data_IF_557791649855
#
_entry.id   IF_557791649855
#
_cell.length_a   1.000
_cell.length_b   1.000
_cell.length_c   1.000
_cell.angle_alpha   90.00
_cell.angle_beta   90.00
_cell.angle_gamma   90.00
#
_symmetry.space_group_name_H-M   'P 1'
#
loop_
_entity.id
_entity.type
_entity.pdbx_description
1 polymer ?
#
# COMPACT_ATOMS: atom_id res chain seq x y z
N UNK A 1 52.14 -10.69 67.93
CA UNK A 1 51.92 -10.45 66.36
C UNK A 1 51.96 -11.60 65.43
N UNK A 2 50.68 -12.06 65.02
CA UNK A 2 49.75 -11.29 64.83
C UNK A 2 49.70 -11.02 63.33
N UNK A 3 48.93 -12.14 62.40
CA UNK A 3 48.75 -12.08 60.97
C UNK A 3 48.26 -13.55 60.67
N UNK A 4 46.95 -14.00 60.74
CA UNK A 4 45.86 -15.22 60.57
C UNK A 4 45.37 -14.36 59.00
N UNK A 5 45.12 -15.58 58.19
CA UNK A 5 44.92 -15.49 56.71
C UNK A 5 43.54 -15.55 56.87
N UNK A 6 42.92 -14.62 56.13
CA UNK A 6 41.31 -14.54 55.60
C UNK A 6 41.23 -15.41 54.50
N UNK A 7 40.59 -16.22 54.50
CA UNK A 7 39.81 -17.62 53.77
C UNK A 7 39.14 -16.15 52.81
N UNK A 8 39.15 -16.03 51.56
CA UNK A 8 38.15 -15.77 50.63
C UNK A 8 37.12 -17.00 50.47
N UNK A 9 36.01 -16.66 50.52
CA UNK A 9 34.60 -18.19 50.39
C UNK A 9 33.74 -17.47 49.14
N UNK A 10 33.94 -18.26 48.24
CA UNK A 10 32.75 -17.95 46.66
C UNK A 10 31.57 -18.35 47.48
N UNK A 11 30.35 -17.13 46.28
CA UNK A 11 29.47 -17.86 46.43
C UNK A 11 28.57 -17.90 44.79
N UNK A 12 28.86 -18.81 44.49
CA UNK A 12 28.38 -19.43 43.45
C UNK A 12 26.69 -20.00 43.76
N UNK A 13 26.04 -18.93 43.31
CA UNK A 13 24.51 -18.96 44.17
C UNK A 13 23.93 -19.73 43.09
N UNK A 14 23.20 -20.66 42.78
CA UNK A 14 21.96 -21.06 41.99
C UNK A 14 21.36 -20.84 40.75
N UNK A 15 22.17 -21.11 40.12
CA UNK A 15 20.76 -20.68 38.82
C UNK A 15 19.77 -21.94 38.89
N UNK A 16 18.74 -21.13 38.80
CA UNK A 16 17.17 -22.10 38.85
C UNK A 16 16.92 -22.61 37.05
N UNK A 17 16.77 -23.73 37.73
CA UNK A 17 16.51 -24.42 36.52
C UNK A 17 14.62 -24.18 35.52
N UNK A 18 14.93 -23.37 35.13
CA UNK A 18 13.43 -23.16 34.19
C UNK A 18 13.04 -24.62 33.55
N UNK A 19 12.02 -25.15 34.03
CA UNK A 19 11.41 -26.50 33.40
C UNK A 19 10.84 -26.37 31.73
N UNK A 20 11.29 -27.15 30.67
CA UNK A 20 11.22 -27.51 29.92
C UNK A 20 9.50 -27.05 28.83
N UNK A 21 9.68 -25.86 28.11
CA UNK A 21 8.15 -25.75 27.30
C UNK A 21 7.68 -26.89 26.47
N UNK A 22 7.79 -27.73 26.86
CA UNK A 22 6.90 -28.98 26.12
C UNK A 22 6.24 -29.85 26.62
N UNK A 23 5.09 -29.27 27.34
CA UNK A 23 3.91 -30.03 27.68
C UNK A 23 2.28 -29.19 28.09
N UNK A 24 2.28 -28.29 27.21
CA UNK A 24 1.00 -27.49 26.47
C UNK A 24 0.53 -27.41 25.30
N UNK A 25 0.99 -28.72 24.47
CA UNK A 25 -0.34 -29.41 23.72
C UNK A 25 -1.52 -30.22 23.62
N UNK A 26 -2.58 -29.61 23.92
CA UNK A 26 -4.04 -30.77 23.56
C UNK A 26 -4.84 -30.15 25.13
N UNK A 27 -5.40 -29.18 25.08
CA UNK A 27 -7.14 -28.79 25.64
C UNK A 27 -8.18 -28.69 24.56
N UNK A 28 -8.34 -29.18 24.07
CA UNK A 28 -9.48 -28.68 23.30
C UNK A 28 -10.43 -27.70 23.66
N UNK A 29 -10.95 -26.61 22.67
CA UNK A 29 -11.81 -25.34 23.26
C UNK A 29 -13.09 -26.20 23.61
N UNK A 30 -14.14 -25.38 24.78
CA UNK A 30 -15.13 -25.74 25.59
C UNK A 30 -16.25 -25.63 24.10
N UNK A 31 -16.99 -26.76 23.67
CA UNK A 31 -18.32 -26.39 22.79
C UNK A 31 -19.37 -25.56 23.82
N UNK A 32 -19.25 -24.23 23.27
CA UNK A 32 -20.37 -23.71 23.40
C UNK A 32 -21.22 -23.43 22.52
N UNK A 33 -21.81 -24.22 22.44
CA UNK A 33 -23.13 -24.35 21.08
C UNK A 33 -24.06 -23.29 21.09
N UNK A 34 -24.58 -22.52 20.39
CA UNK A 34 -25.52 -21.80 20.29
C UNK A 34 -26.33 -22.22 19.59
N UNK A 35 -27.69 -23.33 19.65
CA UNK A 35 -28.58 -23.69 18.73
C UNK A 35 -29.21 -22.42 18.06
N UNK A 36 -28.93 -22.36 16.44
CA UNK A 36 -29.69 -21.51 15.58
C UNK A 36 -31.35 -23.04 15.59
N UNK A 37 -32.45 -21.93 15.67
CA UNK A 37 -33.42 -22.69 15.44
C UNK A 37 -33.60 -22.56 13.58
N UNK A 38 -34.04 -24.04 12.73
CA UNK A 38 -34.23 -23.86 11.57
C UNK A 38 -35.85 -23.13 11.72
N UNK A 39 -35.55 -21.44 10.77
CA UNK A 39 -36.95 -21.20 10.33
C UNK A 39 -37.24 -22.21 8.82
N UNK A 40 -38.48 -23.18 8.91
CA UNK A 40 -39.44 -23.27 8.17
C UNK A 40 -40.05 -22.90 7.56
N UNK A 41 -39.75 -22.93 6.04
CA UNK A 41 -40.95 -22.24 4.76
C UNK A 41 -40.60 -20.79 4.36
N UNK A 42 -39.54 -21.15 3.15
CA UNK A 42 -39.67 -19.66 2.09
C UNK A 42 -39.93 -20.20 1.19
N UNK A 43 -40.73 -20.49 0.43
CA UNK A 43 -40.95 -21.36 -1.18
C UNK A 43 -40.06 -20.67 -2.31
N UNK A 44 -39.29 -21.52 -2.86
CA UNK A 44 -38.22 -21.62 -3.72
C UNK A 44 -38.66 -20.75 -4.90
N UNK A 45 -38.08 -19.50 -5.05
CA UNK A 45 -38.55 -18.43 -6.21
C UNK A 45 -37.29 -18.81 -7.12
N UNK A 46 -37.93 -18.87 -8.19
CA UNK A 46 -37.16 -19.05 -9.25
C UNK A 46 -36.05 -18.07 -9.48
N UNK A 47 -34.75 -18.70 -9.03
CA UNK A 47 -33.27 -18.25 -9.29
C UNK A 47 -33.70 -17.19 -10.92
N UNK A 48 -33.85 -16.51 -11.29
CA UNK A 48 -33.39 -16.08 -12.88
C UNK A 48 -31.79 -15.80 -12.52
N UNK A 49 -31.27 -16.51 -13.66
CA UNK A 49 -29.73 -17.19 -14.29
C UNK A 49 -29.37 -15.70 -14.47
N UNK A 50 -28.68 -14.77 -13.46
CA UNK A 50 -28.42 -14.09 -13.32
C UNK A 50 -26.81 -14.44 -14.72
N UNK A 51 -26.32 -13.76 -15.88
CA UNK A 51 -25.46 -13.60 -16.57
C UNK A 51 -24.47 -13.59 -15.56
N UNK A 52 -23.40 -14.56 -16.11
CA UNK A 52 -22.19 -14.90 -15.51
C UNK A 52 -20.98 -13.36 -15.41
N UNK A 53 -20.61 -13.26 -14.12
CA UNK A 53 -20.27 -11.56 -14.18
C UNK A 53 -18.78 -12.00 -15.05
N UNK A 54 -19.22 -10.51 -15.80
CA UNK A 54 -18.20 -10.58 -16.91
C UNK A 54 -16.71 -10.33 -15.98
N UNK A 55 -15.57 -11.39 -15.86
CA UNK A 55 -14.44 -11.49 -15.60
C UNK A 55 -13.69 -10.24 -16.25
N UNK A 56 -13.54 -9.11 -15.16
CA UNK A 56 -12.60 -7.63 -15.44
C UNK A 56 -11.28 -8.42 -15.65
N UNK A 57 -10.16 -8.21 -16.59
CA UNK A 57 -8.66 -8.20 -16.39
C UNK A 57 -8.05 -6.87 -16.57
N UNK A 58 -7.35 -6.90 -15.70
CA UNK A 58 -5.87 -5.57 -15.45
C UNK A 58 -4.52 -6.21 -15.66
N UNK A 59 -3.90 -5.81 -16.79
CA UNK A 59 -2.60 -5.94 -17.44
C UNK A 59 -1.84 -5.37 -16.15
N UNK A 60 -0.77 -6.30 -15.86
CA UNK A 60 0.19 -5.78 -14.77
C UNK A 60 1.20 -5.74 -15.70
N UNK A 61 2.21 -4.41 -15.75
CA UNK A 61 3.27 -4.20 -16.32
C UNK A 61 4.31 -5.09 -15.86
N UNK A 62 4.99 -5.84 -17.14
CA UNK A 62 6.39 -6.27 -16.60
C UNK A 62 7.44 -6.05 -15.71
N UNK A 63 7.93 -6.49 -14.31
CA UNK A 63 9.05 -5.92 -13.42
C UNK A 63 10.06 -5.27 -14.30
N UNK A 64 10.35 -6.29 -15.62
CA UNK A 64 11.49 -5.77 -15.92
C UNK A 64 11.51 -4.29 -17.06
N UNK A 65 10.22 -3.85 -17.35
CA UNK A 65 10.22 -2.65 -17.96
C UNK A 65 10.06 -1.15 -16.79
N UNK A 66 11.56 -0.94 -16.33
CA UNK A 66 12.03 0.11 -15.82
C UNK A 66 10.89 1.29 -16.76
N UNK A 67 9.99 2.13 -16.55
CA UNK A 67 9.74 3.55 -17.16
C UNK A 67 10.71 3.92 -17.96
N UNK A 68 10.27 3.47 -19.30
CA UNK A 68 11.67 4.28 -20.26
C UNK A 68 11.72 5.67 -19.93
N UNK A 69 12.43 5.81 -19.52
CA UNK A 69 13.57 7.29 -19.49
C UNK A 69 13.18 7.89 -20.81
N UNK A 70 12.52 8.40 -22.03
CA UNK A 70 12.80 9.03 -22.95
C UNK A 70 11.97 8.38 -23.78
N UNK A 71 10.69 7.74 -23.82
CA UNK A 71 9.89 8.02 -24.92
C UNK A 71 9.62 9.63 -26.01
N UNK A 72 10.55 10.45 -25.14
CA UNK A 72 10.67 11.82 -25.81
C UNK A 72 11.81 11.84 -27.11
N UNK A 73 12.53 11.20 -26.98
CA UNK A 73 13.62 10.99 -27.66
C UNK A 73 12.92 10.69 -29.22
N UNK A 74 12.76 9.63 -29.53
CA UNK A 74 11.94 8.89 -30.56
C UNK A 74 11.19 9.96 -30.77
N UNK A 75 10.43 10.68 -31.03
CA UNK A 75 9.76 11.54 -31.42
C UNK A 75 10.65 12.97 -32.21
N UNK A 76 11.39 13.33 -31.27
CA UNK A 76 12.07 14.27 -31.69
C UNK A 76 13.25 13.87 -33.45
N UNK A 77 13.52 12.88 -33.35
CA UNK A 77 14.16 12.53 -34.14
C UNK A 77 13.06 11.97 -35.78
N UNK A 78 11.84 11.95 -35.79
CA UNK A 78 11.33 11.39 -36.91
C UNK A 78 10.82 12.54 -37.67
N UNK A 79 10.80 13.76 -37.06
CA UNK A 79 10.59 15.10 -37.78
C UNK A 79 12.56 15.33 -38.68
N UNK A 80 13.43 15.31 -38.39
CA UNK A 80 14.47 15.81 -39.18
C UNK A 80 14.77 14.36 -40.00
N UNK A 81 14.39 13.21 -40.36
CA UNK A 81 14.38 12.23 -40.86
C UNK A 81 13.58 12.33 -42.09
N UNK A 82 12.32 12.92 -41.87
CA UNK A 82 11.35 13.09 -42.87
C UNK A 82 11.93 14.26 -43.46
N UNK A 83 12.13 15.36 -42.61
CA UNK A 83 12.71 16.61 -43.85
C UNK A 83 13.81 15.96 -44.38
N UNK A 84 14.86 15.49 -44.09
CA UNK A 84 16.31 15.33 -44.86
C UNK A 84 15.59 14.15 -46.15
N UNK A 85 14.79 13.48 -45.96
CA UNK A 85 14.11 12.84 -47.33
C UNK A 85 13.36 13.46 -47.97
N UNK A 86 12.95 14.35 -47.23
CA UNK A 86 11.86 15.26 -48.43
C UNK A 86 12.79 16.25 -49.20
N UNK A 87 13.94 16.51 -48.78
CA UNK A 87 15.21 17.60 -49.51
C UNK A 87 15.97 16.41 -50.67
N UNK A 88 16.09 15.26 -49.92
CA UNK A 88 16.90 14.46 -50.75
C UNK A 88 15.98 13.57 -52.02
N UNK A 89 14.40 13.86 -51.83
CA UNK A 89 13.40 13.74 -53.15
C UNK A 89 13.78 14.96 -54.18
N UNK A 90 13.61 15.96 -53.11
CA UNK A 90 13.41 17.38 -54.22
C UNK A 90 14.87 18.07 -54.96
N UNK A 91 15.65 17.54 -54.18
CA UNK A 91 17.20 18.06 -54.82
C UNK A 91 17.76 16.48 -55.80
N UNK A 92 17.06 15.24 -56.17
CA UNK A 92 17.61 14.64 -57.34
C UNK A 92 17.27 14.87 -58.47
N UNK A 93 18.00 14.72 -59.18
CA UNK A 93 18.17 15.36 -60.52
C UNK A 93 17.89 14.04 -61.53
N UNK A 94 17.78 12.82 -61.51
CA UNK A 94 17.08 11.49 -61.62
C UNK A 94 15.63 11.48 -61.35
N UNK A 95 15.15 11.54 -62.66
CA UNK A 95 13.83 11.11 -62.41
C UNK A 95 13.02 9.87 -62.02
N UNK A 96 14.31 8.96 -61.99
CA UNK A 96 14.28 7.42 -61.63
C UNK A 96 13.95 7.62 -59.96
N UNK A 97 14.61 8.19 -59.74
CA UNK A 97 14.89 8.84 -57.89
C UNK A 97 13.60 9.41 -57.77
N UNK A 98 13.01 10.07 -58.63
CA UNK A 98 11.63 11.02 -57.85
C UNK A 98 10.54 9.89 -57.87
N UNK A 99 10.41 8.62 -58.58
CA UNK A 99 9.12 7.76 -58.99
C UNK A 99 9.26 6.79 -58.17
N UNK A 100 10.70 6.09 -57.82
CA UNK A 100 11.41 5.23 -56.54
C UNK A 100 11.28 5.65 -55.15
N UNK A 101 11.49 6.83 -54.95
CA UNK A 101 11.99 6.88 -53.81
C UNK A 101 9.95 7.08 -53.10
N UNK A 102 9.39 7.52 -53.70
CA UNK A 102 8.13 8.08 -53.15
C UNK A 102 7.22 6.27 -52.66
N UNK A 103 7.45 5.81 -53.69
CA UNK A 103 6.63 4.61 -53.74
C UNK A 103 7.80 3.45 -52.62
N UNK A 104 8.67 3.57 -52.78
CA UNK A 104 9.15 2.53 -51.02
C UNK A 104 8.85 3.51 -49.88
N UNK A 105 8.88 4.45 -50.34
CA UNK A 105 8.43 5.39 -48.50
C UNK A 105 7.01 4.83 -48.18
N UNK A 106 5.82 4.77 -49.18
CA UNK A 106 4.75 4.78 -49.23
C UNK A 106 4.96 3.25 -48.65
N UNK A 107 5.25 2.33 -49.65
CA UNK A 107 5.24 0.85 -48.87
C UNK A 107 6.01 0.40 -47.52
N UNK A 108 7.38 1.60 -47.78
CA UNK A 108 7.50 1.33 -45.94
C UNK A 108 6.41 2.00 -44.86
N UNK A 109 6.16 2.79 -45.08
CA UNK A 109 4.89 2.96 -44.16
C UNK A 109 3.49 2.09 -43.56
N UNK A 110 3.34 1.86 -45.23
CA UNK A 110 2.56 0.78 -45.04
C UNK A 110 2.60 -0.50 -44.93
N UNK A 111 3.82 -0.92 -44.49
CA UNK A 111 4.63 -1.97 -43.49
C UNK A 111 4.72 -2.11 -42.26
N UNK A 112 5.34 -0.49 -42.24
CA UNK A 112 5.27 -0.23 -40.73
C UNK A 112 3.75 -0.11 -40.08
N UNK A 113 2.64 0.21 -40.75
CA UNK A 113 1.20 0.64 -40.76
C UNK A 113 0.95 -1.03 -39.93
N UNK A 114 0.98 -2.31 -41.38
CA UNK A 114 0.40 -3.29 -40.78
C UNK A 114 1.55 -4.12 -40.08
N UNK A 115 2.87 -3.76 -39.96
CA UNK A 115 3.38 -4.41 -38.59
C UNK A 115 2.68 -3.74 -37.16
N UNK A 116 2.21 -2.54 -37.40
CA UNK A 116 1.53 -1.81 -35.87
C UNK A 116 0.39 -2.52 -35.79
N UNK A 117 -0.39 -2.63 -37.18
CA UNK A 117 -1.91 -3.53 -36.17
C UNK A 117 -1.53 -4.79 -36.00
N UNK A 118 -0.48 -5.90 -36.52
CA UNK A 118 -0.28 -6.89 -36.08
C UNK A 118 0.14 -7.00 -34.89
N UNK A 119 0.38 -5.83 -34.13
CA UNK A 119 0.36 -5.74 -32.53
C UNK A 119 -0.58 -5.84 -32.17
N UNK A 120 -2.08 -5.09 -32.64
CA UNK A 120 -3.25 -5.24 -32.16
C UNK A 120 -4.09 -6.14 -32.27
N UNK A 121 -3.92 -7.06 -32.97
CA UNK A 121 -4.73 -8.73 -32.26
C UNK A 121 -4.35 -8.77 -30.96
N UNK A 122 -5.40 -9.61 -30.28
CA UNK A 122 -4.86 -9.90 -29.00
C UNK A 122 -4.29 -11.13 -28.86
N UNK A 123 -2.64 -11.32 -29.00
CA UNK A 123 -2.14 -12.27 -28.28
C UNK A 123 -2.70 -12.81 -27.39
N UNK A 124 -3.11 -14.55 -27.39
CA UNK A 124 -3.79 -15.15 -26.32
C UNK A 124 -3.47 -14.31 -25.09
N UNK A 125 -4.22 -14.08 -24.09
CA UNK A 125 -4.23 -13.64 -22.82
C UNK A 125 -3.91 -14.93 -21.85
N UNK A 126 -3.51 -16.13 -22.49
CA UNK A 126 -2.81 -17.12 -21.21
C UNK A 126 -1.50 -17.09 -20.78
N UNK A 127 -0.95 -16.13 -21.51
CA UNK A 127 0.65 -16.49 -20.92
C UNK A 127 0.82 -14.80 -19.73
N UNK A 128 -0.15 -13.74 -19.65
CA UNK A 128 0.40 -12.53 -19.07
C UNK A 128 0.01 -12.41 -17.73
N UNK A 129 0.79 -11.90 -16.75
CA UNK A 129 0.83 -12.03 -15.33
C UNK A 129 -0.31 -10.65 -15.20
N UNK A 130 -1.29 -10.59 -14.41
CA UNK A 130 -2.18 -9.60 -14.22
C UNK A 130 -3.03 -9.63 -13.39
N UNK A 131 -4.06 -9.07 -12.82
CA UNK A 131 -4.65 -9.25 -12.28
C UNK A 131 -6.41 -9.43 -12.33
N UNK A 132 -7.23 -10.30 -12.41
CA UNK A 132 -8.73 -10.90 -12.81
C UNK A 132 -9.36 -10.43 -11.51
N UNK A 133 -10.53 -9.61 -11.69
CA UNK A 133 -11.77 -9.65 -10.95
C UNK A 133 -12.42 -10.28 -11.62
N UNK A 134 -12.90 -11.58 -10.92
CA UNK A 134 -14.09 -13.13 -11.37
C UNK A 134 -14.61 -13.11 -10.13
N UNK A 135 -16.00 -12.65 -10.10
CA UNK A 135 -17.16 -12.34 -9.07
C UNK A 135 -16.75 -11.42 -8.52
N UNK A 136 -16.61 -11.88 -7.17
CA UNK A 136 -16.27 -11.49 -5.89
C UNK A 136 -14.70 -11.64 -5.63
N UNK A 137 -13.97 -11.99 -6.41
CA UNK A 137 -12.39 -12.14 -6.13
C UNK A 137 -11.43 -11.50 -7.02
N UNK A 138 -10.45 -10.50 -6.62
CA UNK A 138 -9.24 -10.11 -7.03
C UNK A 138 -8.51 -11.18 -7.08
N UNK A 139 -7.73 -12.00 -8.15
CA UNK A 139 -6.78 -12.96 -7.84
C UNK A 139 -5.76 -12.12 -9.28
N UNK A 140 -4.88 -12.09 -8.64
CA UNK A 140 -3.35 -12.32 -9.18
C UNK A 140 -2.97 -13.50 -10.06
N UNK A 141 -2.89 -13.74 -11.22
CA UNK A 141 -2.79 -14.63 -11.98
C UNK A 141 -1.29 -15.05 -12.88
N UNK A 142 -0.60 -15.63 -12.58
CA UNK A 142 0.86 -15.43 -13.12
C UNK A 142 1.36 -15.61 -14.15
N UNK A 143 2.26 -15.91 -14.42
CA UNK A 143 2.62 -16.06 -16.09
C UNK A 143 3.14 -16.99 -15.88
N UNK A 144 2.40 -18.16 -16.47
CA UNK A 144 2.53 -19.68 -16.96
C UNK A 144 1.26 -20.47 -15.96
N UNK A 145 1.23 -21.87 -15.73
CA UNK A 145 0.69 -22.62 -14.58
C UNK A 145 0.80 -22.44 -13.04
N UNK A 146 1.59 -21.22 -12.99
CA UNK A 146 1.87 -20.72 -11.63
C UNK A 146 0.40 -20.13 -11.09
N UNK A 147 0.02 -21.19 -9.86
CA UNK A 147 -1.24 -20.66 -9.10
C UNK A 147 -1.85 -19.23 -9.30
N UNK A 148 -3.36 -19.37 -8.99
CA UNK A 148 -3.77 -17.82 -9.21
C UNK A 148 -3.72 -18.29 -7.27
N UNK A 149 -3.38 -16.72 -7.16
CA UNK A 149 -3.55 -15.74 -5.90
C UNK A 149 -4.87 -15.05 -5.52
N UNK A 150 -5.45 -15.20 -4.40
CA UNK A 150 -6.53 -14.47 -3.67
C UNK A 150 -5.82 -12.89 -3.15
N UNK A 151 -5.88 -11.89 -3.38
CA UNK A 151 -5.66 -10.89 -3.43
C UNK A 151 -6.51 -9.95 -1.82
N UNK A 152 -7.48 -10.08 -2.82
CA UNK A 152 -9.08 -9.26 -1.89
C UNK A 152 -10.30 -10.65 -2.44
N UNK A 153 -11.00 -10.48 -1.47
CA UNK A 153 -12.52 -11.00 -1.47
C UNK A 153 -13.65 -9.52 -1.30
N UNK A 154 -13.73 -9.43 -2.17
CA UNK A 154 -15.07 -8.28 -2.48
C UNK A 154 -16.47 -8.06 -1.87
N UNK A 155 -16.82 -9.94 -1.37
CA UNK A 155 -18.20 -10.15 -1.07
C UNK A 155 -17.82 -9.96 0.47
N UNK A 156 -16.97 -9.83 1.05
CA UNK A 156 -16.98 -9.81 2.99
C UNK A 156 -16.37 -8.01 2.52
N UNK A 157 -16.72 -7.17 3.57
CA UNK A 157 -15.36 -5.67 3.89
C UNK A 157 -14.16 -5.61 3.66
N UNK A 158 -14.04 -4.61 2.47
CA UNK A 158 -12.88 -4.32 2.38
C UNK A 158 -12.35 -3.00 2.62
N UNK A 159 -11.20 -2.71 2.50
CA UNK A 159 -10.56 -1.09 2.83
C UNK A 159 -9.23 -1.23 1.65
N UNK A 160 -9.23 0.27 1.34
CA UNK A 160 -8.24 0.04 0.23
C UNK A 160 -7.63 1.78 0.74
N UNK A 161 -6.58 1.43 1.32
CA UNK A 161 -5.44 2.60 1.25
C UNK A 161 -4.32 2.99 0.66
N UNK A 162 -4.43 4.51 -0.10
CA UNK A 162 -3.60 4.83 -1.02
C UNK A 162 -2.43 5.55 -0.38
N UNK A 163 -1.24 4.68 -0.76
CA UNK A 163 0.50 5.70 -0.07
C UNK A 163 1.02 5.93 -1.00
N UNK A 164 1.81 7.21 -0.99
CA UNK A 164 2.81 7.37 -2.42
C UNK A 164 3.77 7.68 -1.66
N UNK A 165 4.93 7.70 -2.28
CA UNK A 165 6.38 8.04 -2.09
C UNK A 165 6.19 9.93 -1.84
N UNK A 166 7.25 10.60 -1.97
CA UNK A 166 7.40 11.44 -1.42
C UNK A 166 7.56 12.36 -2.76
N UNK A 167 7.45 12.24 -3.62
CA UNK A 167 7.57 12.66 -5.06
C UNK A 167 6.28 12.31 -5.87
N UNK A 168 5.78 11.47 -5.13
CA UNK A 168 4.76 10.90 -5.92
C UNK A 168 4.44 10.53 -7.43
N UNK A 169 5.85 9.62 -7.43
CA UNK A 169 6.03 9.28 -8.33
C UNK A 169 5.74 7.28 -8.48
N UNK A 170 5.43 7.05 -7.45
CA UNK A 170 4.68 5.72 -7.21
C UNK A 170 3.05 6.16 -6.14
N UNK A 171 2.40 5.06 -6.55
CA UNK A 171 1.47 4.96 -5.67
C UNK A 171 1.16 3.42 -5.05
N UNK A 172 0.98 2.96 -4.10
CA UNK A 172 0.50 1.45 -4.05
C UNK A 172 -0.35 1.97 -3.05
N UNK A 173 -1.40 0.81 -3.57
CA UNK A 173 -2.80 0.89 -3.41
C UNK A 173 -2.91 -0.72 -2.45
N UNK A 174 -2.64 -0.31 -1.06
CA UNK A 174 -2.69 -1.13 0.08
C UNK A 174 -4.50 -1.76 0.32
N UNK A 175 -4.40 -3.10 -0.45
CA UNK A 175 -5.67 -3.96 0.18
C UNK A 175 -5.96 -4.68 1.00
N UNK A 176 -6.51 -4.33 2.12
CA UNK A 176 -7.09 -4.56 3.25
C UNK A 176 -8.54 -5.65 3.79
N UNK A 177 -8.31 -6.43 4.49
CA UNK A 177 -9.53 -7.29 4.67
C UNK A 177 -9.72 -8.42 5.63
N UNK A 178 -10.28 -8.86 6.55
CA UNK A 178 -9.91 -9.74 7.50
C UNK A 178 -9.26 -11.78 6.93
N UNK A 179 -9.01 -11.23 6.01
CA UNK A 179 -8.13 -12.56 5.41
C UNK A 179 -6.68 -11.95 5.36
N UNK A 180 -6.06 -10.59 5.60
CA UNK A 180 -4.71 -10.01 5.28
C UNK A 180 -4.86 -9.06 4.72
N UNK A 181 -3.51 -8.46 4.22
CA UNK A 181 -3.14 -7.52 3.45
C UNK A 181 -2.35 -8.16 2.01
N UNK A 182 -2.39 -7.23 1.41
CA UNK A 182 -1.79 -7.30 -0.43
C UNK A 182 -1.67 -5.94 -0.99
N UNK A 183 -0.40 -5.69 -1.68
CA UNK A 183 -0.51 -4.75 -2.11
C UNK A 183 -0.36 -4.53 -3.86
N UNK A 184 -0.78 -3.46 -4.32
CA UNK A 184 -0.97 -2.88 -5.65
C UNK A 184 0.23 -1.97 -5.99
N UNK A 185 0.74 -1.67 -7.16
CA UNK A 185 1.51 -0.45 -6.92
C UNK A 185 1.38 -0.04 -8.76
N UNK A 186 1.86 1.31 -8.52
CA UNK A 186 1.70 2.00 -10.20
C UNK A 186 2.95 2.75 -10.05
N UNK A 187 3.14 3.51 -10.75
CA UNK A 187 4.81 4.31 -11.16
C UNK A 187 3.82 5.30 -12.01
N UNK A 188 3.98 6.61 -11.70
CA UNK A 188 3.96 7.86 -12.37
C UNK A 188 5.06 8.83 -12.68
N UNK A 189 4.92 9.32 -14.15
CA UNK A 189 5.84 10.03 -14.60
C UNK A 189 5.20 11.54 -14.83
N UNK A 190 6.18 12.16 -15.35
CA UNK A 190 5.07 14.22 -14.91
C UNK A 190 4.23 14.17 -15.79
N UNK A 191 4.03 13.73 -17.42
CA UNK A 191 2.57 13.49 -17.27
C UNK A 191 1.04 12.99 -16.89
N UNK A 192 1.72 11.92 -16.40
CA UNK A 192 0.83 10.88 -15.73
C UNK A 192 0.30 11.36 -14.33
N UNK A 193 1.60 11.66 -13.61
CA UNK A 193 0.97 12.41 -12.54
C UNK A 193 0.13 14.06 -12.73
N UNK A 194 0.40 14.73 -13.40
CA UNK A 194 -0.84 15.49 -13.70
C UNK A 194 -2.29 15.01 -13.91
N UNK A 195 -1.98 14.02 -15.09
CA UNK A 195 -3.31 13.21 -15.49
C UNK A 195 -4.22 12.89 -14.31
N UNK A 196 -3.19 12.30 -13.20
CA UNK A 196 -4.04 11.36 -12.19
C UNK A 196 -4.01 12.22 -10.76
N UNK A 197 -3.61 13.60 -11.19
CA UNK A 197 -3.38 14.32 -9.81
C UNK A 197 -4.28 14.57 -8.51
N UNK A 198 -5.53 14.18 -9.00
CA UNK A 198 -6.85 13.83 -8.09
C UNK A 198 -6.25 12.58 -7.40
N UNK A 199 -6.19 11.52 -8.06
CA UNK A 199 -5.98 10.26 -7.01
C UNK A 199 -4.79 9.99 -6.17
N UNK A 200 -4.03 11.25 -7.02
CA UNK A 200 -2.42 11.34 -6.28
C UNK A 200 -2.96 12.18 -4.69
N UNK A 201 -3.50 13.00 -4.96
CA UNK A 201 -4.26 14.05 -3.87
C UNK A 201 -4.94 12.98 -2.67
N UNK A 202 -5.49 12.06 -3.05
CA UNK A 202 -5.70 11.00 -2.07
C UNK A 202 -4.71 9.91 -1.49
N UNK A 203 -3.60 10.15 -1.97
CA UNK A 203 -2.54 9.03 -1.40
C UNK A 203 -1.84 9.89 -0.12
N UNK A 204 -1.88 9.02 0.60
CA UNK A 204 -1.08 9.61 2.26
C UNK A 204 0.73 9.49 1.48
N UNK A 205 1.36 10.14 1.96
CA UNK A 205 2.91 10.19 1.66
C UNK A 205 3.50 9.61 2.45
N UNK A 206 4.56 8.72 2.40
CA UNK A 206 5.31 7.68 3.47
C UNK A 206 6.24 7.79 3.09
N UNK A 207 7.44 6.90 3.67
CA UNK A 207 8.86 7.50 3.86
C UNK A 207 9.35 6.43 2.33
N UNK A 208 10.18 7.20 1.57
CA UNK A 208 10.95 6.29 -0.10
C UNK A 208 11.30 4.37 0.74
N UNK A 209 12.06 4.37 2.21
CA UNK A 209 12.33 3.31 2.32
C UNK A 209 11.60 2.21 3.10
N UNK A 210 9.96 2.73 2.93
CA UNK A 210 8.92 1.36 3.01
C UNK A 210 9.11 0.72 2.19
N UNK A 211 9.23 -0.49 2.52
CA UNK A 211 9.24 -2.35 1.88
C UNK A 211 7.90 -2.14 1.18
N UNK A 212 7.14 -1.90 1.83
CA UNK A 212 5.91 -2.22 1.57
C UNK A 212 5.08 -1.11 0.46
N UNK A 213 6.17 -0.12 -0.22
CA UNK A 213 6.10 0.30 -1.13
C UNK A 213 6.49 -0.08 -2.63
N UNK A 214 6.92 -1.39 -2.71
CA UNK A 214 7.81 -2.27 -3.69
C UNK A 214 6.63 -3.21 -4.34
N UNK A 215 5.24 -3.10 -3.55
CA UNK A 215 3.94 -4.00 -3.95
C UNK A 215 4.70 -5.13 -4.36
N UNK A 216 5.23 -5.84 -3.27
CA UNK A 216 5.61 -7.49 -3.61
C UNK A 216 4.27 -8.33 -3.40
N UNK A 217 4.02 -8.98 -4.74
CA UNK A 217 2.86 -10.14 -4.93
C UNK A 217 3.27 -11.05 -3.96
N UNK A 218 2.41 -12.57 -3.27
CA UNK A 218 2.32 -13.49 -2.84
C UNK A 218 3.30 -14.85 -4.01
N UNK A 219 3.62 -14.04 -4.98
CA UNK A 219 4.33 -14.48 -6.01
C UNK A 219 5.97 -14.48 -5.79
N UNK A 220 5.86 -13.23 -4.82
CA UNK A 220 7.57 -12.56 -4.56
C UNK A 220 7.82 -11.32 -5.20
N UNK A 221 7.21 -11.40 -6.63
CA UNK A 221 7.04 -10.48 -7.67
C UNK A 221 6.71 -8.95 -7.47
N UNK A 222 6.97 -7.90 -7.77
CA UNK A 222 6.08 -6.68 -8.02
C UNK A 222 4.99 -6.74 -8.55
N UNK A 223 3.38 -6.40 -8.37
CA UNK A 223 2.56 -5.99 -8.45
C UNK A 223 2.19 -4.91 -9.30
N UNK A 224 2.70 -4.03 -10.35
CA UNK A 224 2.80 -2.90 -11.02
C UNK A 224 1.57 -2.79 -11.69
N UNK A 225 0.89 -1.70 -12.01
CA UNK A 225 -0.15 -1.42 -13.35
C UNK A 225 0.04 -0.63 -13.87
N UNK A 226 -0.40 0.46 -14.68
CA UNK A 226 -0.40 1.45 -15.42
C UNK A 226 -0.97 2.24 -14.71
N UNK A 227 -1.14 3.75 -14.37
CA UNK A 227 -1.82 4.63 -13.70
C UNK A 227 -3.45 4.27 -14.56
N UNK A 228 -3.52 4.63 -15.47
CA UNK A 228 -5.25 4.50 -16.06
C UNK A 228 -5.54 2.99 -15.42
N UNK A 229 -4.85 1.72 -15.34
CA UNK A 229 -5.43 0.38 -15.30
C UNK A 229 -5.58 0.39 -13.59
N UNK A 230 -4.63 0.93 -12.82
CA UNK A 230 -4.70 1.32 -11.32
C UNK A 230 -5.99 2.23 -10.92
N UNK A 231 -6.27 3.18 -11.79
CA UNK A 231 -7.46 3.69 -11.66
C UNK A 231 -8.67 3.41 -11.95
N UNK A 232 -8.96 2.44 -13.06
CA UNK A 232 -9.71 1.60 -13.54
C UNK A 232 -10.37 0.59 -12.26
N UNK A 233 -8.89 0.20 -12.13
CA UNK A 233 -9.46 -1.08 -10.42
C UNK A 233 -9.78 -0.25 -9.65
N UNK A 234 -9.13 0.52 -9.01
CA UNK A 234 -9.88 1.40 -7.72
C UNK A 234 -11.36 1.72 -8.01
N UNK A 235 -11.72 2.26 -9.35
CA UNK A 235 -12.93 3.20 -9.72
C UNK A 235 -13.84 1.46 -9.31
N UNK A 236 -13.57 -0.01 -9.86
CA UNK A 236 -14.31 -1.04 -9.83
C UNK A 236 -14.27 -1.26 -8.48
N UNK A 237 -13.12 -1.57 -7.46
CA UNK A 237 -13.52 -1.44 -5.98
C UNK A 237 -14.33 -0.88 -5.58
N UNK A 238 -14.56 0.32 -5.62
CA UNK A 238 -15.33 1.32 -5.41
C UNK A 238 -16.62 1.24 -5.55
N UNK A 239 -17.25 0.75 -6.51
CA UNK A 239 -18.14 0.31 -7.19
C UNK A 239 -18.85 -0.53 -7.07
N UNK A 240 -18.12 -1.80 -6.33
CA UNK A 240 -18.48 -2.56 -5.19
C UNK A 240 -18.92 -2.78 -3.81
N UNK A 241 -18.09 -1.76 -2.88
CA UNK A 241 -17.87 -1.17 -1.84
C UNK A 241 -17.54 0.35 -1.84
N UNK A 242 -18.70 0.80 -1.65
CA UNK A 242 -18.74 2.50 -1.72
C UNK A 242 -17.90 2.85 -0.26
N UNK A 243 -16.86 3.81 -0.43
CA UNK A 243 -16.46 4.27 0.80
C UNK A 243 -14.56 3.09 1.15
N UNK A 244 -14.65 2.01 0.59
CA UNK A 244 -13.60 1.55 0.57
C UNK A 244 -12.43 2.44 0.76
N UNK A 245 -11.91 3.37 0.08
CA UNK A 245 -10.95 3.96 -0.30
C UNK A 245 -10.31 4.70 1.37
N UNK A 246 -11.20 4.77 1.97
CA UNK A 246 -11.35 5.81 3.10
C UNK A 246 -11.77 5.10 4.56
N UNK A 247 -11.04 3.24 4.11
CA UNK A 247 -10.80 2.39 5.28
C UNK A 247 -10.17 1.11 5.10
N UNK A 248 -9.26 0.75 6.30
CA UNK A 248 -8.49 -0.37 5.86
C UNK A 248 -9.55 -1.43 7.62
N UNK A 249 -8.60 -2.52 7.33
CA UNK A 249 -9.19 -3.50 8.56
C UNK A 249 -8.35 -4.47 8.40
N UNK A 250 -7.81 -4.71 9.63
CA UNK A 250 -6.81 -5.63 9.87
C UNK A 250 -7.10 -6.23 11.48
N UNK A 251 -6.25 -7.14 12.18
CA UNK A 251 -6.13 -7.76 13.40
C UNK A 251 -4.64 -7.45 13.60
N UNK A 252 -4.58 -6.79 14.98
CA UNK A 252 -3.42 -6.65 15.76
C UNK A 252 -2.76 -7.92 16.18
N UNK A 253 -1.42 -7.75 16.74
CA UNK A 253 -0.94 -8.93 17.34
C UNK A 253 -1.73 -10.09 18.33
N UNK A 254 -2.08 -9.33 18.97
CA UNK A 254 -3.39 -9.94 19.64
C UNK A 254 -4.89 -10.75 19.16
N UNK A 255 -4.64 -10.41 17.87
CA UNK A 255 -5.91 -10.76 17.00
C UNK A 255 -6.87 -10.02 17.59
N UNK A 256 -7.20 -8.82 18.22
CA UNK A 256 -8.01 -7.78 18.08
C UNK A 256 -7.94 -7.45 16.68
N UNK A 257 -9.58 -6.59 16.43
CA UNK A 257 -9.40 -5.71 15.17
C UNK A 257 -8.99 -4.66 15.20
N UNK A 258 -8.49 -3.93 14.03
CA UNK A 258 -8.13 -2.55 13.90
C UNK A 258 -8.52 -1.95 13.08
N UNK A 259 -8.86 -1.44 12.82
CA UNK A 259 -9.61 -1.11 11.22
C UNK A 259 -9.72 0.27 11.87
N UNK A 260 -9.86 0.68 10.56
CA UNK A 260 -10.52 2.43 10.02
C UNK A 260 -11.55 2.87 9.13
N UNK A 261 -12.40 3.01 9.47
CA UNK A 261 -13.91 3.06 8.59
C UNK A 261 -14.13 4.93 8.70
N UNK A 262 -13.66 5.85 8.13
CA UNK A 262 -13.90 6.93 7.58
C UNK A 262 -13.91 8.00 9.14
N UNK A 263 -15.21 7.27 9.83
CA UNK A 263 -16.00 7.95 10.90
C UNK A 263 -15.55 7.44 12.53
N UNK A 264 -15.08 6.03 12.32
CA UNK A 264 -14.65 5.42 13.36
C UNK A 264 -12.84 4.48 13.25
N UNK A 265 -12.69 5.23 14.52
CA UNK A 265 -11.08 3.95 14.67
C UNK A 265 -11.41 2.71 15.41
N UNK A 266 -11.19 1.41 15.34
CA UNK A 266 -10.81 0.37 16.32
C UNK A 266 -9.85 0.05 16.44
N UNK A 267 -9.60 -0.39 17.73
CA UNK A 267 -8.28 -0.75 18.24
C UNK A 267 -7.90 -0.94 19.28
N UNK A 268 -7.42 -1.98 19.74
CA UNK A 268 -7.00 -2.71 20.98
C UNK A 268 -8.29 -3.09 22.19
N UNK A 269 -9.98 -3.40 21.26
CA UNK A 269 -11.03 -3.76 21.56
C UNK A 269 -11.84 -2.23 22.08
N UNK A 270 -11.18 -1.19 21.58
CA UNK A 270 -11.76 -0.16 21.97
C UNK A 270 -12.35 0.80 20.34
N UNK A 271 -13.34 1.44 20.49
CA UNK A 271 -13.95 2.54 19.48
C UNK A 271 -13.63 3.96 19.61
N UNK A 272 -13.68 4.59 18.73
CA UNK A 272 -13.20 6.09 18.65
C UNK A 272 -13.87 6.31 17.55
N UNK A 273 -14.73 7.35 18.03
CA UNK A 273 -16.00 8.21 17.02
C UNK A 273 -14.92 9.78 16.19
N UNK A 274 -14.52 9.57 15.59
CA UNK A 274 -14.09 10.66 14.48
C UNK A 274 -14.90 11.68 14.36
N UNK A 275 -16.02 11.52 14.48
CA UNK A 275 -16.57 12.71 13.64
C UNK A 275 -16.96 13.51 15.23
N UNK A 276 -16.31 12.69 16.39
CA UNK A 276 -17.02 13.98 18.01
C UNK A 276 -15.75 13.89 18.10
N UNK A 277 -15.74 15.44 19.09
CA UNK A 277 -14.22 15.72 19.58
C UNK A 277 -12.84 14.51 20.26
N UNK A 278 -11.93 14.62 19.75
CA UNK A 278 -10.77 13.22 20.18
C UNK A 278 -9.70 14.49 20.62
N UNK A 279 -8.69 13.80 21.65
CA UNK A 279 -7.30 14.13 21.61
C UNK A 279 -6.51 13.71 21.31
N UNK A 280 -5.57 13.51 20.26
CA UNK A 280 -4.04 12.66 19.49
C UNK A 280 -2.91 13.29 19.52
N UNK A 281 -1.88 12.88 19.89
CA UNK A 281 -0.66 13.25 19.79
C UNK A 281 0.49 11.88 19.27
N UNK A 282 1.40 12.58 18.51
CA UNK A 282 2.34 11.51 17.85
C UNK A 282 3.12 11.78 18.71
N UNK A 283 4.42 10.57 19.14
CA UNK A 283 5.80 10.42 19.73
C UNK A 283 6.16 9.56 19.60
N UNK A 284 7.55 9.34 20.09
CA UNK A 284 8.63 8.41 19.64
C UNK A 284 9.01 7.83 20.75
N UNK A 285 9.62 6.73 20.94
CA UNK A 285 10.22 6.16 22.20
C UNK A 285 11.39 4.97 21.75
N UNK A 286 12.06 5.49 23.14
CA UNK A 286 13.12 3.86 22.60
C UNK A 286 12.83 2.66 23.63
N UNK A 287 13.50 1.30 23.61
CA UNK A 287 13.08 0.62 24.16
C UNK A 287 14.00 -0.62 23.84
N UNK A 288 14.78 -0.79 25.03
CA UNK A 288 15.89 -1.59 25.09
C UNK A 288 15.67 -3.01 24.93
N UNK A 289 16.37 -3.33 23.90
CA UNK A 289 15.96 -5.28 23.84
C UNK A 289 17.25 -5.80 23.78
N UNK A 290 17.95 -6.31 24.70
CA UNK A 290 18.92 -6.57 25.59
C UNK A 290 20.01 -5.75 25.43
N UNK A 291 21.34 -6.14 24.44
CA UNK A 291 22.12 -5.32 24.10
C UNK A 291 22.05 -4.63 22.51
N UNK A 292 20.71 -4.23 22.28
CA UNK A 292 20.57 -4.00 21.10
C UNK A 292 19.12 -2.50 21.92
N UNK A 293 19.00 -1.51 21.06
CA UNK A 293 17.95 -0.21 21.14
C UNK A 293 16.92 -0.40 20.06
N UNK A 294 15.65 -0.88 19.97
CA UNK A 294 14.66 -0.27 19.36
C UNK A 294 14.08 1.43 19.33
N UNK A 295 13.84 1.60 18.24
CA UNK A 295 13.27 3.24 18.08
C UNK A 295 11.85 3.29 17.69
N UNK A 296 10.73 3.14 18.43
CA UNK A 296 9.69 3.11 18.03
C UNK A 296 8.79 5.01 17.85
N UNK A 297 7.79 4.61 16.98
CA UNK A 297 7.01 5.76 16.54
C UNK A 297 5.39 5.27 17.15
N UNK A 298 5.00 6.17 17.90
CA UNK A 298 3.41 5.87 18.46
C UNK A 298 2.72 6.86 18.54
N UNK A 299 1.20 6.59 18.57
CA UNK A 299 0.30 7.85 18.38
C UNK A 299 -0.68 7.42 19.58
N UNK A 300 -0.81 8.08 20.27
CA UNK A 300 -1.68 8.12 21.48
C UNK A 300 -3.01 9.11 21.03
N UNK A 301 -4.03 8.75 21.40
CA UNK A 301 -5.42 8.87 21.22
C UNK A 301 -6.56 8.52 22.46
N UNK A 302 -7.07 10.15 22.85
CA UNK A 302 -7.88 9.75 24.04
C UNK A 302 -9.50 10.70 23.51
N UNK A 303 -10.96 10.15 23.92
CA UNK A 303 -11.82 10.28 23.79
C UNK A 303 -12.72 9.84 24.52
N UNK A 304 -13.08 10.63 25.93
CA UNK A 304 -13.55 10.50 27.26
C UNK A 304 -12.81 9.49 28.13
N UNK A 305 -12.74 8.96 28.36
CA UNK A 305 -12.57 8.03 29.29
C UNK A 305 -11.62 6.53 28.91
N UNK A 306 -11.38 6.86 27.11
CA UNK A 306 -11.24 6.01 26.45
C UNK A 306 -9.73 6.06 26.36
N UNK A 307 -7.92 5.59 25.79
CA UNK A 307 -7.19 6.16 25.85
C UNK A 307 -6.42 4.75 25.08
N UNK A 308 -5.45 5.27 24.29
CA UNK A 308 -5.05 3.78 23.10
C UNK A 308 -3.52 4.59 22.66
N UNK A 309 -2.37 3.74 22.78
CA UNK A 309 -1.43 3.96 22.31
C UNK A 309 -1.10 3.09 21.00
N UNK A 310 -1.27 3.65 19.65
CA UNK A 310 -0.73 2.64 18.56
C UNK A 310 0.93 2.85 18.18
N UNK A 311 1.27 1.40 18.23
CA UNK A 311 2.73 1.67 18.39
C UNK A 311 3.45 1.17 17.05
N UNK A 312 4.51 1.25 16.26
CA UNK A 312 4.99 0.55 15.35
C UNK A 312 6.28 1.10 15.05
N UNK A 313 7.27 0.11 14.77
CA UNK A 313 8.89 0.18 14.93
C UNK A 313 9.29 0.94 13.65
N UNK A 314 10.04 1.57 14.50
CA UNK A 314 10.82 2.98 13.56
C UNK A 314 11.76 2.11 12.75
N UNK A 315 12.23 2.10 11.14
CA UNK A 315 13.23 1.19 10.86
C UNK A 315 14.34 2.04 11.47
N UNK A 316 15.42 1.37 11.27
CA UNK A 316 16.76 1.70 11.22
C UNK A 316 17.42 2.80 10.29
N UNK A 317 17.33 4.17 10.33
CA UNK A 317 17.90 5.26 9.97
C UNK A 317 19.10 5.25 9.33
N UNK A 318 19.00 3.90 8.66
CA UNK A 318 20.22 3.65 7.74
C UNK A 318 19.68 4.68 6.45
N UNK A 319 20.51 6.37 5.83
CA UNK A 319 20.11 6.56 4.77
C UNK A 319 20.25 5.90 3.77
N UNK A 320 19.28 5.24 2.58
CA UNK A 320 19.95 4.75 1.60
C UNK A 320 20.87 5.62 1.03
N UNK A 321 21.92 5.41 0.57
CA UNK A 321 22.87 5.89 -0.44
C UNK A 321 22.49 6.31 -2.08
N UNK A 322 21.46 6.04 -2.30
CA UNK A 322 20.81 6.11 -3.40
C UNK A 322 20.02 7.38 -3.95
N UNK A 323 20.26 8.31 -2.19
CA UNK A 323 18.85 9.96 -3.07
C UNK A 323 20.02 10.87 -2.23
N UNK A 324 21.54 11.09 -2.43
CA UNK A 324 22.25 12.18 -1.98
C UNK A 324 22.13 13.26 -2.89
N UNK A 325 21.95 13.03 -4.37
CA UNK A 325 21.50 14.09 -6.04
C UNK A 325 19.99 14.10 -6.20
N UNK A 326 18.84 13.13 -6.02
CA UNK A 326 17.44 13.49 -6.26
C UNK A 326 17.27 14.88 -4.90
N UNK A 327 17.42 15.51 -6.00
CA UNK A 327 16.90 17.62 -5.54
C UNK A 327 15.30 16.79 -5.19
N UNK A 328 15.46 17.41 -4.14
CA UNK A 328 13.63 17.11 -3.82
C UNK A 328 13.11 18.32 -4.29
N UNK A 329 12.36 17.90 -4.77
CA UNK A 329 11.06 18.88 -5.82
C UNK A 329 10.46 19.60 -4.61
N UNK A 330 9.78 20.54 -5.41
CA UNK A 330 9.14 21.17 -4.53
C UNK A 330 7.86 20.05 -4.15
N UNK A 331 8.07 19.96 -3.00
CA UNK A 331 7.12 18.71 -2.16
C UNK A 331 5.71 19.83 -1.73
N UNK A 332 4.42 19.00 -2.49
CA UNK A 332 3.46 19.43 -2.14
C UNK A 332 3.24 19.42 -1.19
N UNK A 333 1.92 20.67 -0.96
CA UNK A 333 1.33 20.76 0.43
C UNK A 333 0.69 19.42 1.57
N UNK A 334 0.44 18.41 0.66
CA UNK A 334 -0.14 17.42 1.28
C UNK A 334 0.87 16.78 2.02
N UNK A 335 2.29 16.40 0.98
CA UNK A 335 3.46 15.61 1.61
C UNK A 335 3.84 16.46 2.56
N UNK A 336 3.87 17.91 2.76
CA UNK A 336 4.25 18.46 4.12
C UNK A 336 3.75 18.62 5.69
N UNK A 337 2.02 18.36 4.96
CA UNK A 337 1.29 17.62 6.02
C UNK A 337 1.58 16.13 6.50
N UNK A 338 1.72 15.21 5.83
CA UNK A 338 2.07 13.98 6.02
C UNK A 338 3.67 13.80 7.02
N UNK A 339 4.47 14.61 6.26
CA UNK A 339 5.79 14.85 6.97
C UNK A 339 5.84 15.63 8.64
N UNK A 340 4.69 16.49 8.81
CA UNK A 340 4.24 16.88 9.72
C UNK A 340 3.89 16.02 11.23
N UNK A 341 2.97 15.16 10.05
CA UNK A 341 2.28 14.24 11.12
C UNK A 341 3.20 12.95 11.61
N UNK A 342 4.25 12.42 11.00
CA UNK A 342 5.25 11.58 10.98
C UNK A 342 6.48 12.21 12.80
N UNK A 343 6.48 13.64 12.83
CA UNK A 343 7.17 13.89 13.78
C UNK A 343 6.49 14.00 15.10
N UNK A 344 7.27 12.76 15.62
CA UNK A 344 6.77 12.89 17.19
C UNK A 344 7.76 13.56 18.47
N UNK A 345 7.51 13.56 19.65
CA UNK A 345 7.64 14.29 20.45
C UNK A 345 8.23 12.77 21.20
N UNK A 346 9.83 13.01 21.97
CA UNK A 346 10.52 12.33 22.48
C UNK A 346 9.41 11.65 23.68
N UNK A 347 9.78 10.49 23.97
CA UNK A 347 8.57 10.40 25.51
C UNK A 347 9.02 8.86 26.04
N UNK A 348 9.00 8.60 27.45
CA UNK A 348 8.78 7.70 27.84
C UNK A 348 7.86 6.01 27.01
N UNK A 349 8.60 5.10 27.26
CA UNK A 349 7.38 3.92 26.30
C UNK A 349 6.19 3.52 27.87
N UNK A 350 5.44 3.91 26.74
CA UNK A 350 4.24 3.89 27.54
C UNK A 350 3.82 2.02 27.92
N UNK A 351 2.55 2.00 28.82
CA UNK A 351 3.17 -0.02 29.69
C UNK A 351 2.35 -0.28 28.46
N UNK A 352 3.27 -1.77 28.41
CA UNK A 352 2.90 -3.10 27.31
C UNK A 352 1.50 -2.83 26.73
N UNK A 353 0.92 -3.63 27.91
CA UNK A 353 -0.15 -3.46 28.13
C UNK A 353 -1.23 -2.71 27.80
N UNK A 354 -1.23 -1.54 27.42
CA UNK A 354 -2.03 -0.59 26.70
C UNK A 354 -1.38 -0.20 25.69
N UNK A 355 -0.31 -0.90 24.37
CA UNK A 355 0.37 -0.82 22.93
C UNK A 355 -0.63 -1.67 22.18
N UNK A 356 -1.13 -1.19 21.02
CA UNK A 356 -1.50 -2.22 19.95
C UNK A 356 -0.41 -1.64 19.22
N UNK A 357 0.21 -3.05 18.71
CA UNK A 357 1.23 -2.98 17.76
C UNK A 357 0.34 -2.75 16.44
N UNK A 358 1.31 -1.91 15.54
CA UNK A 358 0.28 -1.57 13.93
C UNK A 358 1.40 -1.90 12.86
N UNK A 359 1.28 -1.90 11.67
CA UNK A 359 1.96 -1.69 10.29
C UNK A 359 1.97 -0.28 10.20
N UNK A 360 3.89 -0.36 10.05
CA UNK A 360 4.21 1.31 9.98
C UNK A 360 3.60 2.20 8.85
N UNK A 361 3.14 1.57 7.47
CA UNK A 361 2.46 2.23 6.11
C UNK A 361 1.02 2.25 6.98
N UNK A 362 0.42 2.03 7.52
CA UNK A 362 -1.01 2.36 8.03
C UNK A 362 -0.86 3.81 8.91
N UNK A 363 0.28 4.26 10.06
CA UNK A 363 0.36 4.91 10.65
C UNK A 363 0.17 6.76 10.45
N UNK A 364 0.63 6.66 8.85
CA UNK A 364 0.40 7.99 8.28
C UNK A 364 -1.22 8.24 8.10
N UNK A 365 -2.11 6.89 7.79
CA UNK A 365 -3.45 7.48 7.17
C UNK A 365 -4.08 7.64 8.25
N UNK A 366 -3.86 6.89 9.53
CA UNK A 366 -4.19 7.04 11.05
C UNK A 366 -4.22 8.75 11.14
N UNK A 367 -3.49 8.84 11.43
CA UNK A 367 -2.73 10.06 11.68
C UNK A 367 -3.72 11.30 10.91
N UNK A 368 -3.61 11.24 9.94
CA UNK A 368 -4.11 11.82 8.27
C UNK A 368 -6.10 11.35 8.90
N UNK A 369 -6.12 11.03 9.91
CA UNK A 369 -7.76 10.41 9.88
C UNK A 369 -8.14 11.15 11.22
N UNK A 370 -7.16 11.35 12.33
CA UNK A 370 -6.92 11.74 13.46
C UNK A 370 -6.89 13.60 13.62
N UNK A 371 -6.26 13.86 12.59
CA UNK A 371 -6.31 14.73 12.43
C UNK A 371 -7.06 15.74 11.45
N UNK A 372 -8.01 14.92 11.22
CA UNK A 372 -9.38 15.55 10.49
C UNK A 372 -10.33 15.51 11.82
N UNK A 373 -10.45 15.33 12.41
CA UNK A 373 -11.03 14.95 13.73
C UNK A 373 -11.28 16.01 14.40
N UNK A 374 -12.72 16.31 14.95
CA UNK A 374 -12.95 17.82 15.54
C UNK A 374 -12.11 17.73 16.64
N UNK A 375 -11.06 18.94 17.12
CA UNK A 375 -10.43 18.91 18.48
C UNK A 375 -11.15 19.43 19.49
N UNK A 376 -11.08 19.29 20.92
CA UNK A 376 -11.92 19.85 21.82
C UNK A 376 -11.90 21.51 21.43
N UNK A 377 -13.17 21.99 21.74
CA UNK A 377 -12.40 23.43 21.66
C UNK A 377 -12.15 23.45 23.03
N UNK A 378 -10.82 24.48 22.76
CA UNK A 378 -10.14 25.04 24.00
C UNK A 378 -11.16 25.46 24.78
N UNK A 379 -10.77 24.89 26.03
CA UNK A 379 -12.03 25.29 27.22
C UNK A 379 -11.47 27.06 27.45
N UNK A 380 -12.05 27.57 26.77
CA UNK A 380 -12.16 29.37 26.94
C UNK A 380 -11.75 29.20 28.88
N UNK A 381 -10.71 29.64 29.56
CA UNK A 381 -10.63 29.63 30.56
C UNK A 381 -11.70 30.73 31.28
N UNK A 382 -12.89 30.69 30.98
CA UNK A 382 -13.70 31.86 32.08
C UNK A 382 -12.94 31.79 33.59
N UNK A 383 -11.59 32.74 33.54
CA UNK A 383 -11.53 33.29 34.52
C UNK A 383 -12.90 33.40 35.35
N UNK A 384 -13.40 32.89 36.56
CA UNK A 384 -14.19 33.69 37.58
C UNK A 384 -13.66 34.32 38.22
N UNK A 385 -14.16 35.44 37.66
CA UNK A 385 -14.16 36.93 38.55
C UNK A 385 -14.57 36.44 40.43
#
# INVERSE_FOLDING_TARGET
>A
MGREAKGQKDPLGSVATLPPIEARAQEPPPATGWPAAPLAGQPASDEAVTPPPETRWFDATAPDLSPARGAGARRLWSIPLLVAALVLVATARSVTVRVLLPVALVAAAGALLARGRRHLLPAAQASRRGLSLDGDRLLLRGKGSAGEHVLLTTRERFGVTLLATPRRDRIVALLTSSAGMSSVGASFDGPARRAFAALLDRASVVGSDEVGLEAIGPDGEPISLGPAVLAALLEELTQRSPGCLDRFLLTDARGAALSLDSRELRAGGRVFDLTAPLEWRAFVFQEALGQAVAVYQGTWVRQGTSELFLVCLLPAMTPALDGLGASVGPLDRGALRDLRLMQGTPESPPPAEQRVAIDRLLMVPIRSALDKAPRPAAQTYRARA
#
